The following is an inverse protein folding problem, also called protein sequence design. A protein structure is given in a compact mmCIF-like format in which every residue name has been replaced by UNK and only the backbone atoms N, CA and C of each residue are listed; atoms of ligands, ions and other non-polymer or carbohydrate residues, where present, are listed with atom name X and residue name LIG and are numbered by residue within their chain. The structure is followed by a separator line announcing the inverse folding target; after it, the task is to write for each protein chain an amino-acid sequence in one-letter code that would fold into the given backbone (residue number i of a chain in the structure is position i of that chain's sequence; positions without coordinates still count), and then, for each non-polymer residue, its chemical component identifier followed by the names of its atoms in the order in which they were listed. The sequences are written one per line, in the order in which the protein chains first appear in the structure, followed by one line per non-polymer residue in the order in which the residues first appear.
data_IF_097476723581
#
_entry.id   IF_097476723581
#
_cell.length_a   1.000
_cell.length_b   1.000
_cell.length_c   1.000
_cell.angle_alpha   90.00
_cell.angle_beta   90.00
_cell.angle_gamma   90.00
#
_symmetry.space_group_name_H-M   'P 1'
#
loop_
_entity.id
_entity.type
_entity.pdbx_description
1 polymer ?
#
# COMPACT_ATOMS: atom_id res chain seq x y z
N UNK A 1 20.90 17.24 3.48
CA UNK A 1 20.64 16.68 4.35
C UNK A 1 18.96 16.31 3.96
N UNK A 2 18.00 15.02 3.31
CA UNK A 2 17.05 14.70 3.21
C UNK A 2 16.70 14.16 4.63
N UNK A 3 15.72 15.17 5.28
CA UNK A 3 15.33 14.95 6.46
C UNK A 3 14.53 13.50 6.48
N UNK A 4 15.03 12.84 6.98
CA UNK A 4 14.70 11.27 6.90
C UNK A 4 13.04 11.45 8.15
N UNK A 5 11.87 11.39 7.12
CA UNK A 5 10.58 11.37 8.16
C UNK A 5 10.26 9.99 8.36
N UNK A 6 9.01 9.64 9.05
CA UNK A 6 8.54 8.88 9.07
C UNK A 6 6.78 8.93 8.82
N UNK A 7 6.48 7.87 8.09
CA UNK A 7 5.10 8.19 7.66
C UNK A 7 4.05 7.33 8.89
N UNK A 8 3.30 8.13 9.33
CA UNK A 8 2.10 7.03 10.60
C UNK A 8 1.09 6.93 10.36
N UNK A 9 0.76 6.20 10.68
CA UNK A 9 -0.94 5.44 10.21
C UNK A 9 -1.57 4.94 11.29
N UNK A 10 -2.93 4.75 11.24
CA UNK A 10 -3.46 4.36 12.09
C UNK A 10 -4.75 3.40 11.32
N UNK A 11 -5.40 1.98 11.44
CA UNK A 11 -6.40 1.37 10.99
C UNK A 11 -6.79 1.26 11.83
N UNK A 12 -8.31 1.28 11.54
CA UNK A 12 -9.46 0.50 12.52
C UNK A 12 -10.13 -0.32 11.42
N UNK A 13 -11.06 -1.39 11.71
CA UNK A 13 -12.21 -2.38 11.07
C UNK A 13 -13.18 -1.82 11.61
N UNK A 14 -14.45 -1.40 11.03
CA UNK A 14 -15.76 -0.90 10.80
C UNK A 14 -16.58 -2.66 11.20
N UNK A 15 -17.21 -3.33 12.31
CA UNK A 15 -18.20 -4.48 12.12
C UNK A 15 -19.44 -4.33 11.49
N UNK A 16 -20.46 -4.92 11.00
CA UNK A 16 -21.52 -4.87 10.88
C UNK A 16 -22.45 -4.78 11.64
N UNK A 17 -22.46 -5.13 13.14
CA UNK A 17 -23.07 -4.51 14.46
C UNK A 17 -22.72 -3.19 14.77
N UNK A 18 -21.58 -2.09 13.82
CA UNK A 18 -21.06 -1.04 14.13
C UNK A 18 -20.05 -0.76 15.49
N UNK A 19 -19.73 -2.04 15.77
CA UNK A 19 -18.51 -1.92 16.53
C UNK A 19 -16.85 -1.42 15.57
N UNK A 20 -16.35 -0.94 16.08
CA UNK A 20 -15.03 -0.48 15.85
C UNK A 20 -13.67 -0.83 16.38
N UNK A 21 -13.15 -1.82 15.79
CA UNK A 21 -12.04 -2.54 16.72
C UNK A 21 -10.68 -2.09 15.63
N UNK A 22 -9.52 -1.92 16.24
CA UNK A 22 -7.91 -2.11 15.77
C UNK A 22 -7.66 -3.65 15.77
N UNK A 23 -6.55 -3.82 15.05
CA UNK A 23 -5.97 -5.36 14.16
C UNK A 23 -4.95 -5.78 16.30
N UNK A 24 -5.50 -6.48 16.23
CA UNK A 24 -5.11 -7.15 17.69
C UNK A 24 -2.98 -7.25 17.41
N UNK A 25 -2.38 -6.31 18.50
CA UNK A 25 -0.93 -6.85 18.55
C UNK A 25 -0.16 -8.20 18.83
N UNK A 26 -1.42 -8.80 19.59
CA UNK A 26 -0.80 -10.17 20.47
C UNK A 26 -2.06 -11.01 20.85
N UNK A 27 -1.96 -12.15 21.59
CA UNK A 27 -2.89 -12.90 21.80
C UNK A 27 -3.45 -12.07 23.22
N UNK A 28 -2.33 -11.46 24.22
CA UNK A 28 -2.93 -10.89 25.33
C UNK A 28 -3.89 -9.64 25.08
N UNK A 29 -4.14 -9.62 23.57
CA UNK A 29 -4.66 -7.58 23.48
C UNK A 29 -6.24 -7.75 23.87
N UNK A 30 -6.49 -7.65 25.23
CA UNK A 30 -8.07 -7.80 25.75
C UNK A 30 -8.50 -6.64 25.24
N UNK A 31 -8.25 -5.49 24.81
CA UNK A 31 -9.07 -4.29 24.29
C UNK A 31 -8.77 -4.21 23.05
N UNK A 32 -9.46 -4.81 22.12
CA UNK A 32 -9.24 -4.44 20.52
C UNK A 32 -10.03 -3.72 19.89
N UNK A 33 -11.38 -2.94 20.79
CA UNK A 33 -12.14 -2.04 20.60
C UNK A 33 -11.93 -0.47 20.69
N UNK A 34 -12.08 0.28 19.68
CA UNK A 34 -11.44 1.57 19.61
C UNK A 34 -12.61 2.67 19.35
N UNK A 35 -12.11 3.72 19.74
CA UNK A 35 -13.19 4.73 19.20
C UNK A 35 -12.92 5.58 17.78
N UNK A 36 -13.61 5.79 16.98
CA UNK A 36 -12.51 6.07 15.88
C UNK A 36 -12.53 7.66 15.91
N UNK A 37 -10.96 7.60 14.81
CA UNK A 37 -10.87 8.92 15.15
C UNK A 37 -11.53 10.08 14.31
N UNK A 38 -11.63 11.60 14.94
CA UNK A 38 -12.80 12.47 13.94
C UNK A 38 -12.26 12.83 12.54
N UNK A 39 -11.15 12.26 12.14
CA UNK A 39 -10.06 12.97 11.12
C UNK A 39 -10.22 11.39 10.37
N UNK A 40 -10.50 10.36 10.89
CA UNK A 40 -10.63 9.32 10.08
C UNK A 40 -11.21 9.25 8.55
N UNK A 41 -10.89 8.86 7.71
CA UNK A 41 -11.42 8.21 6.43
C UNK A 41 -11.82 7.14 6.18
N UNK A 42 -12.97 6.53 5.26
CA UNK A 42 -13.06 5.35 5.01
C UNK A 42 -12.20 4.64 3.31
N UNK A 43 -11.15 3.99 3.75
CA UNK A 43 -10.40 3.19 2.67
C UNK A 43 -11.26 2.87 1.51
N UNK A 44 -12.84 2.86 1.95
CA UNK A 44 -13.94 1.93 0.54
C UNK A 44 -14.83 3.33 0.36
N UNK A 45 -14.11 4.66 0.26
CA UNK A 45 -15.23 6.11 -0.10
C UNK A 45 -15.17 6.38 -1.89
N UNK A 46 -13.87 5.35 -2.07
CA UNK A 46 -13.50 5.14 -3.71
C UNK A 46 -12.63 3.88 -4.10
N UNK A 47 -13.60 3.26 -4.57
CA UNK A 47 -13.33 1.83 -5.08
C UNK A 47 -13.40 2.09 -6.75
N UNK A 48 -13.22 2.94 -7.22
CA UNK A 48 -12.94 3.07 -8.74
C UNK A 48 -11.66 2.38 -9.31
N UNK A 49 -11.39 1.99 -10.08
CA UNK A 49 -9.86 1.33 -10.93
C UNK A 49 -8.85 2.52 -10.80
N UNK A 50 -7.96 2.01 -10.31
CA UNK A 50 -6.73 2.99 -10.63
C UNK A 50 -5.80 3.33 -11.30
N UNK A 51 -6.64 4.21 -12.09
CA UNK A 51 -5.44 4.63 -13.14
C UNK A 51 -3.94 4.72 -13.47
N UNK A 52 -3.57 3.76 -14.32
CA UNK A 52 -2.09 4.18 -14.64
C UNK A 52 -2.02 5.66 -16.48
N UNK A 53 -1.29 6.34 -16.14
CA UNK A 53 -1.16 7.18 -17.52
C UNK A 53 -0.09 6.79 -17.71
N UNK A 54 0.12 6.47 -19.52
CA UNK A 54 1.33 6.46 -20.19
C UNK A 54 1.63 7.65 -20.61
N UNK A 55 2.27 8.86 -20.74
CA UNK A 55 2.73 9.53 -21.45
C UNK A 55 3.69 9.78 -22.61
N UNK A 56 4.45 8.57 -22.68
CA UNK A 56 4.87 8.20 -24.36
C UNK A 56 4.04 7.20 -25.02
N UNK A 57 4.36 6.99 -26.31
CA UNK A 57 3.99 5.75 -26.82
C UNK A 57 4.97 4.18 -26.89
N UNK A 58 6.00 4.70 -25.70
CA UNK A 58 6.88 3.13 -25.51
C UNK A 58 6.73 2.96 -24.30
N UNK A 59 5.31 3.27 -24.01
CA UNK A 59 4.62 2.45 -22.66
C UNK A 59 5.27 2.38 -21.40
N UNK A 60 6.41 3.64 -21.40
CA UNK A 60 7.10 3.84 -19.80
C UNK A 60 6.45 5.48 -18.84
N UNK A 61 6.80 5.24 -17.92
CA UNK A 61 6.39 5.68 -16.80
C UNK A 61 7.05 7.11 -16.63
N UNK A 62 6.25 7.58 -15.58
CA UNK A 62 6.80 9.25 -15.10
C UNK A 62 8.03 9.02 -14.56
N UNK A 63 8.77 8.48 -14.11
CA UNK A 63 9.87 7.84 -13.60
C UNK A 63 11.27 7.23 -14.42
N UNK A 64 10.70 7.32 -15.73
CA UNK A 64 11.49 6.09 -16.26
C UNK A 64 11.91 7.15 -17.27
N UNK A 65 10.94 8.07 -18.07
CA UNK A 65 11.38 9.43 -18.48
C UNK A 65 12.46 10.30 -17.97
N UNK A 66 11.70 10.52 -15.92
CA UNK A 66 12.40 11.55 -15.21
C UNK A 66 13.66 10.93 -15.33
N UNK A 67 13.89 9.55 -15.29
CA UNK A 67 15.40 8.98 -15.01
C UNK A 67 16.58 8.96 -16.30
N UNK A 68 16.00 8.94 -17.59
CA UNK A 68 16.07 8.64 -18.85
C UNK A 68 16.61 10.14 -19.38
N UNK A 69 15.79 11.19 -18.55
CA UNK A 69 16.59 12.77 -18.62
C UNK A 69 17.80 12.79 -17.61
N UNK A 70 17.64 12.66 -16.94
CA UNK A 70 18.46 12.87 -15.51
C UNK A 70 19.79 12.36 -16.18
N UNK A 71 19.96 11.10 -16.17
CA UNK A 71 20.83 10.12 -17.58
C UNK A 71 21.78 11.04 -18.61
N UNK A 72 20.63 11.82 -19.08
CA UNK A 72 21.00 11.95 -20.41
C UNK A 72 21.42 14.42 -20.35
N UNK A 73 21.01 14.37 -19.38
CA UNK A 73 21.61 15.88 -18.79
C UNK A 73 23.20 15.49 -18.11
N UNK A 74 23.25 14.48 -17.24
CA UNK A 74 24.58 13.86 -16.83
C UNK A 74 25.62 13.46 -17.74
N UNK A 75 25.24 13.28 -18.88
CA UNK A 75 26.31 13.35 -20.19
C UNK A 75 27.09 14.36 -20.91
N UNK A 76 28.34 14.29 -20.79
CA UNK A 76 29.48 15.94 -21.26
C UNK A 76 28.71 16.29 -21.95
N UNK A 77 28.08 15.38 -23.24
CA UNK A 77 27.28 16.19 -24.66
C UNK A 77 25.97 16.73 -24.11
N UNK A 78 25.23 16.54 -23.07
CA UNK A 78 24.06 17.01 -22.93
C UNK A 78 24.34 18.91 -22.47
N UNK A 79 25.65 18.79 -21.63
CA UNK A 79 26.47 20.15 -21.03
C UNK A 79 26.85 20.76 -22.36
N UNK A 80 26.93 20.64 -23.24
CA UNK A 80 27.97 21.01 -24.08
C UNK A 80 26.47 21.58 -24.75
N UNK A 81 25.88 21.11 -25.21
CA UNK A 81 24.57 21.76 -26.21
C UNK A 81 23.64 22.79 -25.51
N UNK A 82 23.62 22.62 -23.79
CA UNK A 82 23.06 23.79 -23.46
C UNK A 82 24.13 25.06 -23.74
N UNK A 83 25.25 24.80 -23.37
CA UNK A 83 26.00 25.94 -23.60
C UNK A 83 26.15 26.82 -25.01
N UNK A 84 25.74 26.44 -26.02
CA UNK A 84 25.86 26.44 -27.52
C UNK A 84 24.46 27.07 -27.77
N UNK A 85 23.29 26.80 -26.84
CA UNK A 85 22.16 27.65 -27.40
C UNK A 85 21.21 26.40 -28.11
N UNK A 86 21.58 25.11 -28.31
CA UNK A 86 20.98 24.36 -29.01
C UNK A 86 20.47 23.46 -28.51
N UNK A 87 19.86 23.85 -26.93
CA UNK A 87 18.66 23.35 -26.52
C UNK A 87 17.91 23.07 -27.09
N UNK A 88 16.98 21.72 -27.66
CA UNK A 88 16.16 21.36 -27.76
C UNK A 88 15.17 22.02 -26.95
N UNK A 89 14.09 22.73 -27.18
CA UNK A 89 13.03 23.79 -26.33
C UNK A 89 12.13 22.36 -25.79
N UNK A 90 11.20 22.75 -24.58
CA UNK A 90 10.61 22.38 -23.34
C UNK A 90 10.04 21.22 -24.76
N UNK A 91 9.79 20.07 -24.77
CA UNK A 91 8.54 19.30 -25.59
C UNK A 91 7.33 20.10 -24.96
N UNK A 92 6.80 20.51 -25.96
CA UNK A 92 5.26 20.59 -25.44
C UNK A 92 4.40 18.88 -26.23
N UNK A 93 3.76 19.10 -24.76
CA UNK A 93 2.96 17.28 -24.52
C UNK A 93 3.06 16.95 -23.63
N UNK A 94 2.81 16.77 -22.54
CA UNK A 94 2.63 15.87 -21.13
C UNK A 94 1.06 15.49 -21.69
N UNK A 95 1.27 14.88 -23.06
CA UNK A 95 -0.61 14.34 -23.48
C UNK A 95 -0.73 13.15 -23.00
N UNK A 96 -1.25 12.72 -21.95
CA UNK A 96 -1.72 11.31 -21.66
C UNK A 96 -2.08 10.65 -23.52
N UNK A 97 -0.69 9.85 -23.26
CA UNK A 97 -1.50 8.90 -25.09
C UNK A 97 -2.41 8.06 -24.58
N UNK A 98 -2.28 6.96 -23.13
CA UNK A 98 -2.86 6.10 -22.83
C UNK A 98 -3.26 5.99 -21.68
N UNK A 99 -4.52 5.87 -21.17
CA UNK A 99 -5.17 5.47 -19.94
C UNK A 99 -4.94 4.07 -19.52
N UNK A 100 -4.27 3.27 -18.93
CA UNK A 100 -4.96 1.88 -18.14
C UNK A 100 -5.19 1.81 -17.07
N UNK A 101 -6.28 0.95 -16.30
CA UNK A 101 -6.75 0.89 -15.37
C UNK A 101 -6.62 -0.27 -14.99
N UNK A 102 -5.78 -0.41 -13.43
CA UNK A 102 -5.60 -1.52 -12.83
C UNK A 102 -6.87 -1.51 -11.52
N UNK A 103 -7.16 -2.90 -11.76
CA UNK A 103 -8.05 -3.34 -10.45
C UNK A 103 -8.15 -2.45 -8.74
N UNK A 104 -8.85 -1.82 -8.81
CA UNK A 104 -8.63 -1.73 -7.35
C UNK A 104 -8.88 -3.06 -6.14
N UNK A 105 -7.90 -3.72 -5.54
CA UNK A 105 -8.12 -4.91 -4.69
C UNK A 105 -9.22 -4.40 -3.18
N UNK A 106 -9.35 -2.71 -2.97
CA UNK A 106 -9.83 -2.80 -1.84
C UNK A 106 -11.46 -3.53 -1.91
N UNK A 107 -11.72 -3.36 -2.96
CA UNK A 107 -12.88 -4.25 -3.55
C UNK A 107 -13.40 -5.45 -2.90
N UNK A 108 -11.82 -6.19 -2.65
CA UNK A 108 -11.96 -7.64 -2.42
C UNK A 108 -12.01 -7.51 -0.75
N UNK A 109 -11.56 -6.51 0.18
CA UNK A 109 -11.62 -6.47 1.36
C UNK A 109 -13.20 -6.24 1.95
N UNK A 110 -13.88 -5.36 1.28
CA UNK A 110 -15.19 -4.66 1.91
C UNK A 110 -16.27 -5.46 1.95
N UNK A 111 -17.26 -5.65 3.07
CA UNK A 111 -18.45 -6.44 3.62
C UNK A 111 -17.55 -8.15 3.64
N UNK A 112 -16.14 -8.40 3.74
CA UNK A 112 -15.72 -9.60 4.31
C UNK A 112 -15.84 -10.26 5.39
N UNK A 113 -16.60 -11.28 6.00
CA UNK A 113 -16.62 -11.61 7.41
C UNK A 113 -15.48 -12.32 7.56
N UNK A 114 -14.69 -12.04 8.93
CA UNK A 114 -13.46 -12.01 9.31
C UNK A 114 -13.65 -13.69 9.71
N UNK A 115 -12.85 -14.72 9.52
CA UNK A 115 -12.93 -16.47 9.85
C UNK A 115 -11.75 -16.53 10.60
N UNK A 116 -10.21 -15.88 10.85
CA UNK A 116 -9.39 -16.09 11.74
C UNK A 116 -8.79 -14.96 12.02
N UNK A 117 -7.93 -15.06 13.25
CA UNK A 117 -6.84 -14.30 13.36
C UNK A 117 -5.24 -15.02 13.13
N UNK A 118 -4.69 -14.64 12.46
CA UNK A 118 -3.08 -14.92 13.01
C UNK A 118 -2.12 -14.79 13.10
N UNK A 119 -1.12 -14.88 14.37
CA UNK A 119 -0.87 -14.29 15.36
C UNK A 119 1.00 -15.25 15.74
N UNK A 120 1.85 -14.25 15.43
CA UNK A 120 3.18 -15.12 15.90
C UNK A 120 3.68 -14.75 16.77
N UNK A 121 4.35 -15.98 17.55
CA UNK A 121 4.88 -15.84 19.15
C UNK A 121 5.86 -14.65 19.61
N UNK A 122 5.97 -14.22 18.72
CA UNK A 122 7.09 -13.04 18.89
C UNK A 122 6.11 -11.83 18.71
N UNK A 123 6.69 -11.41 20.04
CA UNK A 123 6.38 -10.01 20.71
C UNK A 123 5.95 -8.68 19.65
N UNK A 124 7.00 -8.89 18.71
CA UNK A 124 7.19 -7.27 17.94
C UNK A 124 6.29 -7.33 16.20
N UNK A 125 5.50 -8.05 16.22
CA UNK A 125 4.50 -8.33 15.34
C UNK A 125 3.23 -8.29 14.93
N UNK A 126 2.60 -7.31 14.48
CA UNK A 126 1.20 -7.84 14.68
C UNK A 126 0.52 -8.04 14.07
N UNK A 127 -0.65 -8.77 14.64
CA UNK A 127 -1.81 -10.17 13.96
C UNK A 127 -2.24 -9.37 12.91
N UNK A 128 -2.72 -10.58 12.29
CA UNK A 128 -3.01 -10.45 10.95
C UNK A 128 -4.71 -11.01 11.31
N UNK A 129 -5.75 -10.72 10.07
CA UNK A 129 -7.01 -11.38 10.13
C UNK A 129 -7.24 -11.83 9.02
N UNK A 130 -7.86 -12.91 8.89
CA UNK A 130 -7.94 -13.88 7.65
C UNK A 130 -9.54 -13.26 7.32
N UNK A 131 -9.69 -13.35 6.07
CA UNK A 131 -11.21 -12.88 5.01
C UNK A 131 -11.12 -14.26 4.71
N UNK A 132 -12.99 -14.07 4.44
CA UNK A 132 -13.42 -15.63 3.95
C UNK A 132 -13.22 -15.60 2.43
N UNK A 133 -12.78 -14.40 2.08
CA UNK A 133 -12.25 -15.24 0.55
C UNK A 133 -10.76 -15.58 0.72
N UNK A 134 -10.08 -15.44 1.69
CA UNK A 134 -8.81 -15.65 2.01
C UNK A 134 -7.64 -14.92 1.91
N UNK A 135 -8.57 -13.73 1.69
CA UNK A 135 -7.38 -12.49 1.81
C UNK A 135 -7.10 -12.12 3.43
N UNK A 136 -5.80 -11.76 4.00
CA UNK A 136 -5.25 -11.42 4.72
C UNK A 136 -4.63 -10.12 5.11
N UNK A 137 -5.07 -9.01 6.25
CA UNK A 137 -5.15 -7.71 6.14
C UNK A 137 -4.46 -7.69 7.52
N UNK A 138 -3.78 -6.51 7.22
CA UNK A 138 -2.76 -6.52 9.12
C UNK A 138 -2.68 -4.94 8.92
N UNK A 139 -1.71 -4.48 9.95
CA UNK A 139 -1.23 -2.57 9.80
C UNK A 139 0.04 -2.79 9.55
N UNK A 140 0.13 -1.31 9.17
CA UNK A 140 1.26 -0.94 9.68
C UNK A 140 1.67 0.47 10.22
N UNK A 141 2.19 0.65 11.27
CA UNK A 141 1.64 1.76 11.91
C UNK A 141 2.57 3.53 11.74
N UNK A 142 4.05 2.38 11.16
CA UNK A 142 4.65 3.46 11.07
C UNK A 142 5.80 2.99 9.67
N UNK A 143 6.25 3.60 8.69
CA UNK A 143 7.14 2.95 7.64
C UNK A 143 7.82 4.14 7.19
N UNK A 144 9.37 4.03 6.71
CA UNK A 144 10.23 5.47 6.20
C UNK A 144 9.06 6.43 5.25
N UNK A 145 9.22 8.00 5.08
CA UNK A 145 8.58 8.44 4.63
C UNK A 145 8.55 8.33 2.79
N UNK A 146 8.06 8.73 2.27
CA UNK A 146 6.91 8.03 0.86
C UNK A 146 7.41 6.73 0.43
N UNK A 147 6.98 5.83 1.15
CA UNK A 147 7.06 4.08 1.21
C UNK A 147 5.94 3.98 0.93
N UNK A 148 4.93 4.48 0.68
CA UNK A 148 3.38 4.45 0.79
C UNK A 148 3.15 3.19 1.80
N UNK A 149 4.06 2.63 2.83
CA UNK A 149 3.56 1.32 3.84
C UNK A 149 2.99 1.60 4.77
N UNK A 150 2.71 2.48 5.56
CA UNK A 150 2.21 2.61 6.39
C UNK A 150 0.53 3.06 6.11
N UNK A 151 -0.09 1.93 7.06
CA UNK A 151 -1.57 1.97 6.86
C UNK A 151 -2.01 0.40 6.71
N UNK A 152 -2.73 0.10 5.54
CA UNK A 152 -3.39 -0.97 5.88
C UNK A 152 -2.59 -1.81 4.86
N UNK A 153 -2.08 -2.89 4.80
CA UNK A 153 -1.50 -3.92 4.37
C UNK A 153 -2.33 -5.40 4.07
N UNK A 154 -2.06 -5.80 2.68
CA UNK A 154 -2.95 -6.99 2.21
C UNK A 154 -2.33 -7.99 1.58
N UNK A 155 -2.70 -9.40 2.33
CA UNK A 155 -2.22 -10.30 1.04
C UNK A 155 -3.30 -11.33 0.05
N UNK A 156 -3.06 -11.21 -0.52
CA UNK A 156 -4.27 -11.86 -1.64
C UNK A 156 -4.66 -13.19 -1.24
N UNK A 157 -3.84 -14.03 -1.09
CA UNK A 157 -3.77 -15.80 -0.21
C UNK A 157 -2.92 -15.87 1.04
N UNK A 158 -3.18 -17.09 1.44
CA UNK A 158 -2.18 -17.73 2.27
C UNK A 158 -1.34 -18.50 1.70
N UNK A 159 -1.27 -18.22 1.01
CA UNK A 159 0.24 -19.02 0.04
C UNK A 159 1.21 -17.54 -0.10
N UNK A 160 0.71 -16.24 -1.04
CA UNK A 160 1.38 -14.84 -0.01
C UNK A 160 1.30 -14.37 0.76
N UNK A 161 1.13 -14.91 1.90
CA UNK A 161 1.28 -13.93 3.12
C UNK A 161 2.30 -14.95 3.64
N UNK A 162 2.60 -16.33 3.66
CA UNK A 162 3.18 -17.81 4.04
C UNK A 162 4.83 -17.18 3.42
N UNK A 163 4.69 -17.07 2.35
CA UNK A 163 5.89 -16.84 1.19
C UNK A 163 6.42 -15.40 1.94
N UNK A 164 6.11 -14.54 2.43
CA UNK A 164 6.42 -13.13 2.84
C UNK A 164 6.22 -13.13 4.68
N UNK A 165 5.28 -13.62 5.51
CA UNK A 165 5.71 -13.74 6.89
C UNK A 165 6.24 -15.33 7.43
N UNK A 166 5.91 -16.16 6.46
CA UNK A 166 6.60 -17.27 7.40
C UNK A 166 5.52 -18.27 7.54
N UNK A 167 5.48 -19.59 7.95
CA UNK A 167 4.47 -20.19 9.07
C UNK A 167 4.37 -20.36 9.97
N UNK A 168 4.66 -19.77 10.92
CA UNK A 168 5.62 -19.90 12.32
C UNK A 168 4.27 -18.91 13.08
N UNK A 169 2.75 -19.13 12.72
CA UNK A 169 1.80 -18.25 12.97
C UNK A 169 0.48 -19.02 13.38
N UNK A 170 0.08 -18.76 14.89
CA UNK A 170 -0.59 -19.81 14.99
C UNK A 170 -2.28 -18.99 14.67
N UNK A 171 -3.55 -19.83 14.92
CA UNK A 171 -4.79 -19.51 14.49
C UNK A 171 -5.55 -19.73 15.63
N UNK A 172 -6.20 -18.45 16.35
CA UNK A 172 -7.45 -18.14 16.88
C UNK A 172 -8.30 -19.01 17.09
N UNK A 173 -9.13 -18.53 16.05
CA UNK A 173 -10.81 -19.11 16.18
C UNK A 173 -10.88 -20.79 15.56
N UNK A 174 -9.74 -21.34 15.59
CA UNK A 174 -9.66 -22.89 15.42
C UNK A 174 -9.71 -23.67 16.72
N UNK A 175 -11.14 -23.75 16.89
CA UNK A 175 -11.61 -24.69 18.22
C UNK A 175 -13.17 -24.41 17.46
N UNK A 176 -13.90 -25.25 16.66
CA UNK A 176 -15.14 -25.72 16.80
C UNK A 176 -14.87 -27.24 16.54
N UNK A 177 -14.93 -27.68 18.03
CA UNK A 177 -15.09 -28.83 18.20
C UNK A 177 -16.15 -29.65 17.15
#
# INVERSE_FOLDING_TARGET
MEVGGLDEAEVSVLLDNGKIIGIPWDFESEIIEKELRKDSESLFSDLSDIPGYHINPEGKSIQEVLDAKKKRESSFFGRIKKAVGLGEGIPKEHIVHKTEYSENKLKHLKNQKIVDFLIFENYDSVGFIELENGFIITETTMSPSGTGMAGLNYYESLESFEESCGTGYKRIINKSH
#
